data_IF_971706355228
#
_entry.id   IF_971706355228
#
_cell.length_a   1.000
_cell.length_b   1.000
_cell.length_c   1.000
_cell.angle_alpha   90.00
_cell.angle_beta   90.00
_cell.angle_gamma   90.00
#
_symmetry.space_group_name_H-M   'P 1'
#
loop_
_entity.id
_entity.type
_entity.pdbx_description
1 polymer ?
#
# COMPACT_ATOMS: atom_id res chain seq x y z
N UNK A 1 -7.47 -9.03 -6.07
CA UNK A 1 -6.98 -7.58 -6.51
C UNK A 1 -8.35 -6.74 -7.41
N UNK A 2 -9.02 -5.91 -6.90
CA UNK A 2 -10.38 -5.35 -7.50
C UNK A 2 -10.76 -5.03 -9.18
N UNK A 3 -9.09 -5.48 -9.89
CA UNK A 3 -9.35 -5.58 -11.01
C UNK A 3 -9.73 -7.02 -11.44
N UNK A 4 -10.13 -7.96 -10.89
CA UNK A 4 -10.42 -9.04 -11.09
C UNK A 4 -11.96 -9.24 -11.05
N UNK A 5 -12.60 -8.22 -10.31
CA UNK A 5 -13.71 -8.30 -9.31
C UNK A 5 -14.74 -7.69 -10.52
N UNK A 6 -16.08 -8.68 -10.78
CA UNK A 6 -17.00 -8.16 -11.42
C UNK A 6 -18.08 -7.65 -10.63
N UNK A 7 -18.34 -6.28 -10.99
CA UNK A 7 -19.24 -5.11 -10.20
C UNK A 7 -20.05 -4.94 -11.05
N UNK A 8 -20.49 -5.82 -11.87
CA UNK A 8 -21.88 -5.77 -12.52
C UNK A 8 -23.21 -6.48 -12.20
N UNK A 9 -22.89 -7.26 -11.41
CA UNK A 9 -23.74 -8.35 -10.85
C UNK A 9 -23.82 -7.40 -8.99
N UNK A 10 -22.95 -7.16 -8.98
CA UNK A 10 -22.58 -6.20 -7.38
C UNK A 10 -23.98 -4.87 -7.44
N UNK A 11 -23.42 -4.01 -8.86
CA UNK A 11 -24.26 -3.21 -9.15
C UNK A 11 -26.18 -3.64 -8.94
N UNK A 12 -26.25 -4.91 -9.52
CA UNK A 12 -27.56 -4.94 -9.91
C UNK A 12 -28.40 -4.88 -8.21
N UNK A 13 -28.05 -5.68 -7.15
CA UNK A 13 -28.45 -5.96 -6.15
C UNK A 13 -28.52 -4.73 -5.15
N UNK A 14 -27.75 -3.11 -5.64
CA UNK A 14 -27.52 -1.76 -4.90
C UNK A 14 -29.20 -1.39 -5.25
N UNK A 15 -29.39 -0.72 -4.24
CA UNK A 15 -30.56 0.12 -4.36
C UNK A 15 -30.25 1.70 -4.00
N UNK A 16 -30.61 2.54 -4.77
CA UNK A 16 -30.78 4.22 -4.80
C UNK A 16 -29.28 4.33 -4.96
N UNK A 17 -28.82 5.44 -4.59
CA UNK A 17 -26.85 5.99 -5.35
C UNK A 17 -26.22 5.53 -3.87
N UNK A 18 -26.12 4.72 -3.72
CA UNK A 18 -25.02 4.44 -2.71
C UNK A 18 -23.69 5.11 -2.39
N UNK A 19 -23.26 5.31 -1.46
CA UNK A 19 -21.40 5.44 -1.53
C UNK A 19 -20.54 4.57 -1.63
N UNK A 20 -20.10 4.78 -2.87
CA UNK A 20 -18.92 3.45 -2.68
C UNK A 20 -17.44 3.49 -2.59
N UNK A 21 -17.04 3.20 -1.11
CA UNK A 21 -15.84 3.46 -0.52
C UNK A 21 -14.81 2.55 -0.60
N UNK A 22 -13.61 2.95 -1.92
CA UNK A 22 -12.60 2.33 -1.76
C UNK A 22 -11.21 2.66 -1.57
N UNK A 23 -10.76 1.30 -0.07
CA UNK A 23 -9.65 1.75 0.61
C UNK A 23 -9.04 1.20 0.18
N UNK A 24 -8.43 0.79 -1.17
CA UNK A 24 -7.11 0.70 -2.01
C UNK A 24 -6.95 1.44 -2.89
N UNK A 25 -6.05 2.51 -2.97
CA UNK A 25 -6.00 3.90 -3.87
C UNK A 25 -5.05 3.24 -4.91
N UNK A 26 -5.27 2.68 -5.66
CA UNK A 26 -4.47 2.40 -7.13
C UNK A 26 -5.44 2.93 -7.94
N UNK A 27 -4.91 3.54 -9.24
CA UNK A 27 -4.82 4.15 -10.53
C UNK A 27 -6.10 2.89 -10.86
N UNK A 28 -5.58 1.80 -11.34
CA UNK A 28 -5.78 0.82 -11.97
C UNK A 28 -7.81 0.12 -11.16
N UNK A 29 -7.53 -0.12 -10.74
CA UNK A 29 -8.56 -0.02 -9.23
C UNK A 29 -9.90 0.93 -9.43
N UNK A 30 -9.40 2.16 -9.42
CA UNK A 30 -10.22 3.07 -9.54
C UNK A 30 -10.71 2.96 -10.88
N UNK A 31 -10.01 3.06 -12.32
CA UNK A 31 -10.34 2.91 -13.45
C UNK A 31 -11.34 2.04 -13.41
N UNK A 32 -11.29 0.62 -13.25
CA UNK A 32 -12.09 -0.55 -12.93
C UNK A 32 -13.28 -0.67 -12.43
N UNK A 33 -13.08 0.63 -11.20
CA UNK A 33 -14.67 0.80 -10.44
C UNK A 33 -15.19 1.75 -11.08
N UNK A 34 -14.65 2.49 -11.58
CA UNK A 34 -15.34 4.13 -12.10
C UNK A 34 -16.27 3.77 -13.72
N UNK A 35 -15.69 2.85 -14.28
CA UNK A 35 -16.63 2.01 -15.41
C UNK A 35 -17.80 1.29 -14.71
N UNK A 36 -17.41 1.21 -13.72
CA UNK A 36 -19.19 0.76 -13.14
C UNK A 36 -20.22 1.58 -12.56
N UNK A 37 -19.48 2.23 -11.81
CA UNK A 37 -20.28 3.29 -10.65
C UNK A 37 -19.60 4.89 -11.42
N UNK A 38 -20.90 5.55 -10.72
CA UNK A 38 -20.99 7.19 -11.22
C UNK A 38 -19.40 7.72 -10.46
N UNK A 39 -18.67 8.85 -10.93
CA UNK A 39 -17.27 8.89 -10.02
C UNK A 39 -17.87 9.84 -8.74
N UNK A 40 -19.09 10.29 -9.05
CA UNK A 40 -19.69 10.99 -7.92
C UNK A 40 -20.05 10.40 -6.74
N UNK A 41 -20.55 9.37 -6.77
CA UNK A 41 -20.67 8.06 -5.66
C UNK A 41 -18.98 7.61 -5.21
N UNK A 42 -18.14 7.39 -5.67
CA UNK A 42 -16.87 6.90 -5.31
C UNK A 42 -15.97 7.34 -4.58
N UNK A 43 -15.83 7.46 -3.29
CA UNK A 43 -15.17 7.95 -2.20
C UNK A 43 -13.77 7.26 -2.02
N UNK A 44 -12.48 7.75 -2.25
CA UNK A 44 -11.72 6.51 -2.14
C UNK A 44 -10.78 7.35 -0.68
N UNK A 45 -10.61 5.98 -0.23
CA UNK A 45 -9.46 6.63 1.48
C UNK A 45 -8.32 4.92 1.30
N UNK A 46 -7.47 5.36 2.29
CA UNK A 46 -6.34 4.21 2.08
C UNK A 46 -6.22 3.87 3.76
N UNK A 47 -6.01 2.61 3.50
CA UNK A 47 -6.38 1.95 5.35
C UNK A 47 -4.73 2.06 5.79
N UNK A 48 -5.09 3.05 7.42
CA UNK A 48 -3.72 3.59 7.76
C UNK A 48 -4.29 2.49 9.35
N UNK A 49 -4.96 1.58 9.38
CA UNK A 49 -4.48 0.93 10.52
C UNK A 49 -3.80 -0.35 10.38
N UNK A 50 -3.49 -1.03 11.00
CA UNK A 50 -3.11 -2.60 11.28
C UNK A 50 -3.72 -3.49 11.67
N UNK A 51 -4.41 -4.57 10.60
CA UNK A 51 -4.93 -5.54 11.50
C UNK A 51 -4.72 -7.08 11.19
N UNK A 52 -4.94 -7.98 11.91
CA UNK A 52 -4.63 -9.24 11.97
C UNK A 52 -5.22 -10.21 12.32
N UNK A 53 -5.09 -11.41 12.32
CA UNK A 53 -5.57 -12.66 12.94
C UNK A 53 -4.75 -12.86 14.25
N UNK A 54 -4.93 -12.53 15.06
CA UNK A 54 -4.41 -12.81 16.44
C UNK A 54 -4.73 -14.43 17.26
N UNK A 55 -3.60 -15.53 17.66
CA UNK A 55 -2.22 -14.96 18.06
C UNK A 55 -1.00 -15.05 16.42
N UNK A 56 -0.32 -14.30 16.14
CA UNK A 56 0.86 -14.18 15.30
C UNK A 56 1.24 -15.65 16.14
N UNK A 57 2.24 -15.95 15.27
CA UNK A 57 3.14 -17.25 15.56
C UNK A 57 3.69 -17.76 17.09
N UNK A 58 4.56 -16.23 17.25
CA UNK A 58 4.97 -15.55 18.31
C UNK A 58 4.42 -14.77 19.11
N UNK A 59 2.88 -14.71 19.43
CA UNK A 59 1.99 -14.15 20.64
C UNK A 59 1.83 -15.38 21.35
N UNK A 60 1.19 -14.79 22.84
CA UNK A 60 1.02 -15.82 23.70
C UNK A 60 -0.26 -15.33 24.22
N UNK A 61 -1.05 -14.96 22.86
CA UNK A 61 -2.53 -14.56 23.04
C UNK A 61 -3.59 -15.79 23.40
N UNK A 62 -4.25 -15.92 24.38
CA UNK A 62 -5.18 -16.88 25.42
C UNK A 62 -6.57 -17.19 24.28
N UNK A 63 -7.00 -16.33 23.83
CA UNK A 63 -8.25 -15.94 23.09
C UNK A 63 -7.67 -16.24 21.54
N UNK A 64 -8.04 -16.69 20.21
CA UNK A 64 -7.68 -16.26 18.97
C UNK A 64 -8.88 -14.98 18.63
N UNK A 65 -9.31 -14.10 17.40
CA UNK A 65 -9.23 -13.09 17.40
C UNK A 65 -8.60 -12.23 16.31
N UNK A 66 -9.29 -10.62 16.16
CA UNK A 66 -8.77 -10.09 15.27
C UNK A 66 -8.22 -8.91 16.28
N UNK A 67 -6.68 -9.28 16.35
CA UNK A 67 -6.21 -7.84 16.74
C UNK A 67 -5.88 -6.63 15.90
N UNK A 68 -5.98 -5.23 16.31
CA UNK A 68 -5.79 -4.01 15.24
C UNK A 68 -5.01 -2.98 16.06
N UNK A 69 -3.90 -1.98 15.36
CA UNK A 69 -3.86 -1.20 15.71
C UNK A 69 -4.03 -0.18 14.72
N UNK A 70 -3.99 1.38 15.31
CA UNK A 70 -4.39 2.67 15.47
C UNK A 70 -3.26 3.34 15.56
N UNK A 71 -2.43 3.48 14.59
CA UNK A 71 -0.84 4.09 14.74
C UNK A 71 -1.37 5.72 15.32
N UNK A 72 -0.56 6.28 16.20
CA UNK A 72 -0.93 7.42 16.55
C UNK A 72 -0.71 8.68 15.90
N UNK A 73 -1.21 9.55 15.47
CA UNK A 73 -1.40 10.27 14.10
C UNK A 73 -1.48 10.41 13.22
N UNK A 74 -1.97 9.39 12.89
CA UNK A 74 -2.28 8.73 11.21
C UNK A 74 -3.50 8.91 10.91
N UNK A 75 -4.35 9.85 10.38
CA UNK A 75 -5.81 9.57 10.04
C UNK A 75 -5.53 9.08 9.00
N UNK A 76 -6.62 8.03 8.67
CA UNK A 76 -7.45 8.04 7.63
C UNK A 76 -7.77 9.32 6.06
N UNK A 77 -7.09 9.35 5.23
CA UNK A 77 -7.47 10.29 4.33
C UNK A 77 -8.47 9.68 3.59
N UNK A 78 -9.59 10.77 2.73
CA UNK A 78 -10.56 10.16 2.02
C UNK A 78 -10.72 11.59 1.11
N UNK A 79 -10.93 11.27 -0.22
CA UNK A 79 -10.81 12.32 -1.15
C UNK A 79 -12.18 11.68 -2.06
N UNK A 80 -12.71 12.66 -2.77
CA UNK A 80 -13.73 12.07 -3.62
C UNK A 80 -14.76 13.48 -3.50
N UNK A 81 -16.17 13.09 -3.66
CA UNK A 81 -17.28 14.27 -3.65
C UNK A 81 -17.94 15.10 -2.29
N UNK A 82 -17.75 16.11 -2.22
CA UNK A 82 -17.20 16.62 -0.57
C UNK A 82 -18.82 16.13 -0.02
N UNK A 83 -19.56 16.30 -0.34
CA UNK A 83 -20.80 15.81 1.01
C UNK A 83 -20.61 14.35 1.26
N UNK A 84 -20.24 13.43 0.40
CA UNK A 84 -20.11 11.80 0.90
C UNK A 84 -18.68 12.10 1.45
N UNK A 85 -17.97 12.41 1.09
CA UNK A 85 -16.65 12.63 1.77
C UNK A 85 -16.91 12.58 3.38
N UNK A 86 -17.76 14.23 3.75
CA UNK A 86 -17.78 14.64 4.60
C UNK A 86 -18.49 13.63 5.76
N UNK A 87 -19.60 12.97 5.30
CA UNK A 87 -20.13 11.86 5.73
C UNK A 87 -20.07 10.30 6.68
N UNK A 88 -18.51 10.21 5.39
CA UNK A 88 -17.94 9.37 5.56
C UNK A 88 -16.87 9.44 6.87
N UNK A 89 -16.12 10.83 6.65
CA UNK A 89 -15.34 11.22 7.70
C UNK A 89 -15.91 11.24 8.90
N UNK A 90 -17.16 11.42 9.12
CA UNK A 90 -17.73 11.80 10.19
C UNK A 90 -18.26 10.59 11.01
N UNK A 91 -18.33 9.53 9.99
CA UNK A 91 -18.54 8.12 10.59
C UNK A 91 -17.22 7.57 11.19
N UNK A 92 -16.61 7.63 10.44
CA UNK A 92 -15.08 6.98 10.87
C UNK A 92 -14.74 8.64 13.12
N UNK A 93 -15.04 9.60 12.62
CA UNK A 93 -14.95 10.35 13.92
C UNK A 93 -15.64 9.77 14.82
N UNK A 94 -16.82 9.69 14.86
CA UNK A 94 -17.93 9.09 15.46
C UNK A 94 -17.45 7.50 16.08
N UNK A 95 -16.76 6.84 15.30
CA UNK A 95 -16.19 5.83 15.75
C UNK A 95 -14.73 5.52 16.07
N UNK A 96 -14.64 7.03 16.67
CA UNK A 96 -13.05 6.94 16.95
C UNK A 96 -12.13 6.79 16.56
N UNK A 97 -11.95 6.65 15.31
CA UNK A 97 -10.85 7.05 14.32
C UNK A 97 -10.69 8.12 13.38
N UNK A 98 -9.16 8.16 13.86
CA UNK A 98 -8.59 9.53 13.15
C UNK A 98 -9.14 9.80 11.34
N UNK A 99 -9.92 10.72 11.25
CA UNK A 99 -10.24 10.79 9.90
C UNK A 99 -9.81 11.81 9.11
N UNK A 100 -9.64 12.38 7.62
CA UNK A 100 -9.16 13.74 7.55
C UNK A 100 -9.64 13.53 5.90
N UNK A 101 -9.64 14.93 5.44
CA UNK A 101 -10.17 15.46 4.16
C UNK A 101 -8.85 15.29 3.44
N UNK A 102 -8.28 15.24 2.05
CA UNK A 102 -7.57 15.29 1.05
C UNK A 102 -7.83 15.21 -0.27
N UNK A 103 -6.95 15.87 -0.89
CA UNK A 103 -7.31 16.07 -2.02
C UNK A 103 -7.62 15.45 -3.14
N UNK A 104 -6.72 14.38 -3.42
CA UNK A 104 -6.58 13.28 -3.81
C UNK A 104 -5.53 12.33 -3.07
N UNK A 105 -6.41 11.05 -2.60
CA UNK A 105 -5.95 9.92 -1.85
C UNK A 105 -4.71 9.51 -2.83
N UNK A 106 -5.44 8.62 -4.32
CA UNK A 106 -4.64 7.95 -5.24
C UNK A 106 -3.26 8.63 -5.81
N UNK A 107 -3.16 10.20 -5.57
CA UNK A 107 -2.14 10.56 -6.23
C UNK A 107 -0.90 10.53 -4.72
N UNK A 108 -1.42 10.48 -3.52
CA UNK A 108 -0.43 11.01 -2.08
C UNK A 108 -0.53 9.26 -2.04
N UNK A 109 -1.07 8.44 -2.76
CA UNK A 109 -0.65 6.87 -1.95
C UNK A 109 0.68 6.65 -3.09
N UNK A 110 0.72 6.84 -4.30
CA UNK A 110 1.54 6.41 -5.48
C UNK A 110 3.08 5.83 -4.72
N UNK A 111 3.53 6.95 -4.17
CA UNK A 111 4.98 6.59 -4.07
C UNK A 111 5.64 5.64 -2.70
N UNK A 112 4.28 5.91 -1.58
CA UNK A 112 4.32 5.16 -0.79
C UNK A 112 3.70 3.68 -1.08
N UNK A 113 3.14 3.65 -1.52
CA UNK A 113 2.74 2.25 -2.08
C UNK A 113 3.87 1.66 -2.92
N UNK A 114 4.39 2.67 -3.99
CA UNK A 114 5.20 2.11 -4.55
C UNK A 114 6.76 1.00 -3.73
N UNK A 115 6.92 2.22 -2.81
CA UNK A 115 7.67 1.86 -1.62
C UNK A 115 7.80 0.62 -1.11
N UNK A 116 6.64 0.31 -0.83
CA UNK A 116 6.04 -0.45 0.28
C UNK A 116 5.87 -1.88 -0.49
N UNK A 117 5.47 -1.48 -1.82
CA UNK A 117 5.47 -3.22 -2.95
C UNK A 117 7.04 -3.55 -3.17
N UNK A 118 8.23 -2.94 -3.35
CA UNK A 118 9.85 -3.01 -3.64
C UNK A 118 10.27 -3.96 -2.63
N UNK A 119 10.01 -3.05 -1.25
CA UNK A 119 10.57 -3.16 0.04
C UNK A 119 9.90 -4.58 0.46
N UNK A 120 8.55 -5.21 0.06
CA UNK A 120 7.85 -6.33 0.61
C UNK A 120 8.79 -7.63 -0.59
N UNK A 121 9.09 -7.25 -1.68
CA UNK A 121 9.52 -8.15 -2.30
C UNK A 121 10.79 -8.33 -1.99
N UNK A 122 11.73 -7.31 -1.41
CA UNK A 122 13.35 -7.85 -1.18
C UNK A 122 12.83 -8.06 0.10
N UNK A 123 12.09 -8.24 1.22
CA UNK A 123 11.74 -8.83 2.42
C UNK A 123 11.47 -10.03 2.14
N UNK A 124 10.78 -10.27 1.17
CA UNK A 124 10.53 -11.82 0.95
C UNK A 124 11.49 -12.32 0.50
N UNK A 125 12.42 -12.16 -0.40
CA UNK A 125 13.45 -12.90 -1.03
C UNK A 125 14.21 -12.82 0.48
N UNK A 126 14.43 -11.97 1.43
CA UNK A 126 15.58 -12.49 2.54
C UNK A 126 14.37 -13.01 3.62
N UNK A 127 13.22 -14.52 3.10
CA UNK A 127 12.72 -14.83 4.17
C UNK A 127 12.21 -14.08 4.86
N UNK A 128 11.50 -12.79 5.07
CA UNK A 128 11.25 -11.89 6.15
C UNK A 128 11.45 -11.54 7.16
N UNK A 129 13.26 -12.04 7.53
CA UNK A 129 13.80 -11.61 8.14
C UNK A 129 14.45 -9.82 8.14
N UNK A 130 14.38 -9.17 8.73
CA UNK A 130 15.11 -7.81 8.83
C UNK A 130 16.66 -7.96 9.10
N UNK A 131 17.25 -8.38 10.04
CA UNK A 131 18.50 -8.82 9.45
C UNK A 131 19.21 -9.71 8.31
N UNK A 132 19.17 -10.15 7.97
CA UNK A 132 19.28 -10.52 6.85
C UNK A 132 19.23 -9.69 5.68
N UNK A 133 17.89 -9.15 5.68
CA UNK A 133 17.75 -7.69 4.54
C UNK A 133 18.87 -6.88 4.86
N UNK A 134 18.72 -6.76 6.08
CA UNK A 134 19.75 -5.31 6.13
C UNK A 134 21.08 -5.79 6.18
N UNK A 135 21.65 -7.42 6.22
CA UNK A 135 22.75 -7.16 6.23
C UNK A 135 23.32 -7.49 4.47
N UNK A 136 22.24 -7.92 3.74
CA UNK A 136 22.41 -8.11 2.39
C UNK A 136 22.66 -6.61 1.55
N UNK A 137 23.83 -6.10 1.78
CA UNK A 137 24.00 -4.78 1.04
C UNK A 137 23.71 -4.71 -0.58
N UNK A 138 23.89 -6.08 -0.99
CA UNK A 138 23.69 -5.79 -2.65
C UNK A 138 22.30 -5.82 -3.25
N UNK A 139 21.51 -6.56 -2.39
CA UNK A 139 19.86 -6.36 -2.45
C UNK A 139 19.08 -5.18 -1.95
N UNK A 140 20.29 -4.27 -0.81
CA UNK A 140 19.32 -3.40 -0.75
C UNK A 140 19.71 -2.10 -1.55
N UNK A 141 21.02 -2.20 -2.18
CA UNK A 141 20.89 -1.20 -3.57
C UNK A 141 20.11 -1.43 -4.75
N UNK A 142 20.15 -2.82 -4.52
CA UNK A 142 18.77 -2.98 -5.44
C UNK A 142 18.01 -2.76 -5.05
N UNK A 143 17.08 -3.00 -4.38
CA UNK A 143 16.25 -2.21 -3.83
C UNK A 143 15.85 -0.93 -4.21
N UNK A 144 16.84 0.06 -3.71
CA UNK A 144 16.69 1.32 -3.94
C UNK A 144 17.08 1.57 -5.45
N UNK A 145 18.08 1.06 -5.96
CA UNK A 145 17.55 1.64 -7.18
C UNK A 145 16.39 1.37 -8.59
N UNK A 146 15.85 0.31 -7.83
CA UNK A 146 14.26 0.04 -8.09
C UNK A 146 13.23 0.49 -8.01
N UNK A 147 13.87 1.18 -6.50
CA UNK A 147 12.43 2.27 -6.08
C UNK A 147 12.41 3.34 -7.01
N UNK A 148 13.66 3.54 -7.03
CA UNK A 148 14.21 5.50 -7.88
C UNK A 148 13.64 4.78 -9.42
N UNK A 149 13.88 3.28 -10.11
CA UNK A 149 13.19 3.19 -11.19
C UNK A 149 11.49 3.73 -11.16
N UNK A 150 10.96 2.71 -10.55
CA UNK A 150 9.73 2.94 -10.11
C UNK A 150 9.30 4.40 -10.31
N UNK A 151 9.73 5.23 -9.20
CA UNK A 151 9.65 6.68 -8.68
C UNK A 151 9.66 7.43 -10.32
N UNK A 152 10.37 6.87 -11.29
CA UNK A 152 10.39 8.07 -12.36
C UNK A 152 9.54 7.55 -13.57
N UNK A 153 9.11 6.29 -13.36
CA UNK A 153 8.11 6.03 -14.26
C UNK A 153 6.78 6.43 -13.41
N UNK A 154 6.59 6.84 -12.46
CA UNK A 154 5.13 7.31 -12.07
C UNK A 154 5.29 8.66 -11.78
N UNK A 155 6.35 9.65 -11.51
CA UNK A 155 6.57 10.82 -12.28
C UNK A 155 6.21 11.06 -13.53
N UNK A 156 6.25 10.61 -14.88
CA UNK A 156 6.16 10.65 -16.35
C UNK A 156 4.96 10.29 -16.24
N UNK A 157 4.25 9.27 -15.78
CA UNK A 157 3.35 8.16 -16.78
C UNK A 157 2.22 9.18 -15.84
N UNK A 158 1.93 10.16 -14.54
CA UNK A 158 0.89 10.77 -13.77
C UNK A 158 1.32 12.04 -13.69
N UNK A 159 2.62 12.66 -14.17
CA UNK A 159 2.56 14.73 -14.01
C UNK A 159 2.58 15.01 -12.72
N UNK A 160 3.11 13.98 -11.83
CA UNK A 160 3.76 14.21 -10.58
C UNK A 160 4.81 14.11 -10.16
N UNK A 161 5.69 14.72 -9.35
CA UNK A 161 6.86 15.04 -8.26
C UNK A 161 6.49 13.99 -6.94
N UNK A 162 7.88 13.28 -6.95
CA UNK A 162 8.30 12.67 -5.69
C UNK A 162 8.01 13.56 -4.13
N UNK A 163 7.44 13.37 -3.02
CA UNK A 163 7.40 13.68 -2.58
C UNK A 163 8.87 14.29 -1.63
N UNK A 164 9.93 15.03 -1.26
CA UNK A 164 10.68 15.30 -0.98
C UNK A 164 11.30 14.65 0.03
N UNK A 165 10.66 14.22 0.95
CA UNK A 165 10.88 12.75 1.65
C UNK A 165 11.56 11.60 1.63
N UNK A 166 10.84 11.48 0.28
CA UNK A 166 11.43 9.93 -0.11
C UNK A 166 12.30 10.60 -1.26
N UNK A 167 12.69 11.42 -1.45
CA UNK A 167 13.89 11.64 -2.37
C UNK A 167 15.46 11.43 -2.00
N UNK A 168 15.10 11.08 0.07
CA UNK A 168 16.64 10.98 0.95
C UNK A 168 17.06 9.34 0.81
N UNK A 169 15.92 8.50 -0.37
CA UNK A 169 16.09 6.91 0.42
C UNK A 169 17.40 6.49 0.03
N UNK A 170 17.98 6.02 1.02
CA UNK A 170 19.01 5.44 1.05
C UNK A 170 19.33 4.03 1.67
N UNK A 171 20.89 3.39 1.61
CA UNK A 171 20.60 1.99 2.51
C UNK A 171 20.68 2.20 3.92
N UNK A 172 21.35 3.44 4.27
CA UNK A 172 21.82 3.76 5.52
C UNK A 172 20.22 4.01 6.53
N UNK A 173 19.02 4.45 5.58
CA UNK A 173 18.15 5.17 6.24
C UNK A 173 17.25 3.88 6.31
N UNK A 174 17.06 2.89 5.37
CA UNK A 174 16.64 1.28 5.33
C UNK A 174 16.96 0.50 6.53
N UNK A 175 18.26 0.79 6.79
CA UNK A 175 19.06 -0.08 7.74
C UNK A 175 18.76 0.44 8.56
N UNK A 176 18.58 1.83 9.04
CA UNK A 176 18.13 2.52 10.54
C UNK A 176 16.66 2.25 10.80
N UNK A 177 15.64 2.34 10.13
CA UNK A 177 14.42 2.03 9.78
C UNK A 177 14.30 0.32 10.07
N UNK A 178 14.96 -0.29 9.93
CA UNK A 178 14.64 -2.16 9.87
C UNK A 178 15.66 -2.68 11.09
N UNK A 179 16.16 -1.83 11.64
CA UNK A 179 16.81 -1.96 13.11
C UNK A 179 15.72 -1.69 14.53
N UNK A 180 15.42 -0.25 14.03
CA UNK A 180 14.06 0.50 14.57
C UNK A 180 12.72 -0.04 14.88
N UNK A 181 12.16 -0.75 13.75
CA UNK A 181 10.94 -0.70 13.47
C UNK A 181 10.66 -1.81 14.93
N UNK A 182 11.20 -2.71 14.86
CA UNK A 182 11.24 -4.22 15.94
C UNK A 182 10.41 -3.25 17.32
N UNK A 183 11.44 -2.06 17.59
CA UNK A 183 11.09 -1.98 19.04
C UNK A 183 9.84 -0.65 18.82
N UNK A 184 9.45 -0.41 17.98
CA UNK A 184 8.51 0.69 17.96
C UNK A 184 7.06 0.17 17.47
N UNK A 185 7.00 -1.05 16.68
CA UNK A 185 5.86 -1.74 16.51
C UNK A 185 5.12 -2.45 17.82
N UNK A 186 3.74 -2.32 18.34
CA UNK A 186 3.17 -2.94 19.33
C UNK A 186 3.12 -4.51 18.97
N UNK A 187 3.22 -5.10 18.04
CA UNK A 187 3.53 -6.52 17.19
C UNK A 187 4.66 -7.13 16.62
N UNK A 188 4.98 -8.42 16.85
CA UNK A 188 6.16 -8.84 15.84
C UNK A 188 6.20 -8.28 14.75
N UNK A 189 6.23 -7.27 14.32
CA UNK A 189 6.41 -6.76 12.80
C UNK A 189 7.03 -7.62 11.91
N UNK A 190 7.97 -8.96 12.13
CA UNK A 190 8.41 -9.89 11.27
C UNK A 190 7.39 -11.05 10.79
N UNK A 191 6.57 -11.22 12.14
CA UNK A 191 5.88 -12.29 11.57
C UNK A 191 4.73 -11.58 11.07
N UNK A 192 4.25 -10.36 11.53
CA UNK A 192 3.17 -9.62 11.10
C UNK A 192 3.09 -10.12 9.78
N UNK A 193 4.18 -9.14 8.93
CA UNK A 193 4.29 -9.07 7.49
C UNK A 193 4.69 -10.64 6.32
N UNK A 194 4.79 -11.32 7.52
CA UNK A 194 4.72 -12.68 6.79
C UNK A 194 3.69 -13.23 6.59
N UNK A 195 2.78 -13.29 7.72
CA UNK A 195 1.77 -13.44 7.98
C UNK A 195 0.35 -13.09 7.44
N UNK A 196 0.66 -11.74 6.58
CA UNK A 196 -0.29 -10.97 5.84
C UNK A 196 -0.04 -10.86 4.39
N UNK A 197 1.29 -10.53 4.31
CA UNK A 197 1.86 -11.04 3.36
C UNK A 197 2.10 -11.55 2.06
N UNK A 198 2.16 -12.72 2.59
CA UNK A 198 1.87 -14.54 1.75
C UNK A 198 0.57 -14.56 1.85
N UNK A 199 -0.29 -14.00 2.13
CA UNK A 199 -2.33 -14.08 1.74
C UNK A 199 -2.45 -13.30 0.73
N UNK A 200 -2.03 -12.27 0.11
CA UNK A 200 -1.70 -11.48 -0.51
C UNK A 200 -0.49 -10.88 -1.29
N UNK A 201 0.34 -12.34 -1.60
CA UNK A 201 1.35 -12.28 -2.53
C UNK A 201 1.23 -11.82 -3.94
N UNK A 202 -0.24 -12.66 -4.44
CA UNK A 202 -0.43 -12.39 -5.89
C UNK A 202 -0.67 -10.95 -6.14
N UNK A 203 -1.51 -9.80 -5.32
CA UNK A 203 -1.42 -8.51 -5.28
C UNK A 203 0.13 -8.01 -5.22
N UNK A 204 0.72 -8.26 -4.37
CA UNK A 204 2.61 -7.30 -4.51
C UNK A 204 3.00 -7.72 -5.37
N UNK A 205 2.58 -9.27 -6.08
CA UNK A 205 3.46 -9.42 -7.60
C UNK A 205 2.32 -8.51 -8.67
N UNK A 206 1.35 -8.68 -9.00
CA UNK A 206 0.96 -7.47 -9.80
C UNK A 206 1.22 -6.28 -9.99
N UNK A 207 0.87 -5.42 -8.69
CA UNK A 207 1.81 -3.87 -8.40
C UNK A 207 3.22 -4.49 -9.24
N UNK A 208 4.00 -4.57 -8.71
CA UNK A 208 5.56 -4.72 -9.45
C UNK A 208 5.30 -5.41 -10.47
N UNK A 209 4.64 -6.14 -11.16
CA UNK A 209 4.33 -6.24 -12.65
C UNK A 209 4.04 -5.20 -13.21
N UNK A 210 3.16 -4.65 -12.76
CA UNK A 210 2.69 -3.14 -13.52
C UNK A 210 3.51 -1.74 -13.56
N UNK A 211 3.71 -1.34 -12.05
CA UNK A 211 5.65 -1.03 -12.08
C UNK A 211 6.31 -1.03 -13.26
N UNK A 212 6.80 -2.28 -13.45
CA UNK A 212 7.78 -2.77 -14.16
C UNK A 212 7.18 -2.44 -15.72
N UNK A 213 6.05 -2.53 -16.22
CA UNK A 213 5.41 -2.12 -17.48
C UNK A 213 4.80 -0.48 -17.45
N UNK A 214 4.94 -0.38 -17.03
CA UNK A 214 4.52 1.29 -16.17
C UNK A 214 6.25 2.01 -17.09
N UNK A 215 7.06 1.44 -16.35
CA UNK A 215 8.84 1.71 -16.43
C UNK A 215 8.91 1.60 -18.21
N UNK A 216 8.62 0.44 -18.51
CA UNK A 216 8.94 0.14 -19.86
C UNK A 216 8.11 1.11 -20.63
N UNK A 217 6.55 1.61 -20.35
CA UNK A 217 5.76 2.28 -21.73
C UNK A 217 6.35 3.60 -21.47
N UNK A 218 6.86 3.74 -20.41
CA UNK A 218 7.24 5.66 -20.02
C UNK A 218 8.60 5.83 -20.92
N UNK A 219 9.66 4.50 -21.07
CA UNK A 219 11.18 4.75 -21.55
C UNK A 219 12.02 4.60 -20.07
N UNK A 220 11.51 4.90 -19.18
CA UNK A 220 12.38 5.00 -18.26
C UNK A 220 13.36 4.02 -17.68
N UNK A 221 14.31 3.78 -17.48
CA UNK A 221 15.14 3.15 -16.69
C UNK A 221 14.91 1.71 -15.75
N UNK A 222 14.55 0.46 -15.96
CA UNK A 222 13.87 -0.74 -15.30
C UNK A 222 14.91 -2.02 -14.96
N UNK A 223 15.94 -1.79 -15.23
CA UNK A 223 16.83 -3.25 -15.30
C UNK A 223 17.03 -3.54 -14.19
N UNK A 224 17.20 -2.38 -13.04
CA UNK A 224 17.41 -3.35 -11.64
C UNK A 224 15.44 -3.47 -10.88
N UNK A 225 14.45 -2.74 -11.30
CA UNK A 225 13.39 -2.84 -10.79
C UNK A 225 12.62 -4.32 -11.86
N UNK A 226 13.42 -4.69 -13.03
CA UNK A 226 13.14 -6.12 -13.53
C UNK A 226 13.72 -7.55 -12.77
N UNK A 227 14.95 -7.51 -12.22
CA UNK A 227 15.75 -8.32 -11.59
C UNK A 227 15.09 -8.40 -10.10
N UNK A 228 15.09 -7.47 -9.43
CA UNK A 228 13.84 -7.68 -8.04
C UNK A 228 12.62 -8.09 -8.72
N UNK A 229 11.85 -7.77 -9.12
CA UNK A 229 10.62 -8.62 -10.26
C UNK A 229 10.57 -9.96 -9.80
N UNK A 230 11.62 -10.35 -10.39
CA UNK A 230 12.29 -11.91 -10.24
C UNK A 230 11.90 -12.75 -9.35
N UNK A 231 12.38 -12.01 -8.10
CA UNK A 231 12.36 -12.55 -6.97
C UNK A 231 11.63 -13.17 -6.32
N UNK A 232 10.42 -12.73 -6.85
CA UNK A 232 9.19 -13.28 -5.93
C UNK A 232 7.94 -14.40 -7.10
#
# INVERSE_FOLDING_TARGET
>A
ALQSFDFTGFKQVLTGKPTIVMLQPSVEDYQHLSATFPVEQIIEGMITLISYSAPLATETIELPGIAYWLPPFVPTPFSGQINRRQEIITTFLDGKMAAKSSKSVRTQSLFPTALLMAFLTALESSQWNFITLRNDTPLLKQLIHSIDEIFAALELKHDVKRPIGLRLTSPLIIKTLLRLAPHVMPMDIETYFEAHFMKVKDQTKLYMNNYLATAKSSGSSYSTLEVLNQLT
#
